data_IF_289326673177
#
_entry.id   IF_289326673177
#
_cell.length_a   1.000
_cell.length_b   1.000
_cell.length_c   1.000
_cell.angle_alpha   90.00
_cell.angle_beta   90.00
_cell.angle_gamma   90.00
#
_symmetry.space_group_name_H-M   'P 1'
#
loop_
_entity.id
_entity.type
_entity.pdbx_description
1 polymer ?
#
# COMPACT_ATOMS: atom_id res chain seq x y z
N UNK A 1 -27.79 -21.08 -48.12
CA UNK A 1 -27.16 -22.57 -47.89
C UNK A 1 -25.90 -21.86 -48.44
N UNK A 2 -24.66 -21.47 -48.51
CA UNK A 2 -23.67 -21.01 -48.85
C UNK A 2 -22.42 -21.50 -47.87
N UNK A 3 -21.35 -22.81 -48.58
CA UNK A 3 -20.04 -23.12 -47.46
C UNK A 3 -19.37 -22.53 -46.78
N UNK A 4 -19.06 -23.49 -45.45
CA UNK A 4 -18.19 -22.37 -44.82
C UNK A 4 -16.78 -22.79 -45.85
N UNK A 5 -16.64 -21.62 -45.67
CA UNK A 5 -14.66 -21.62 -45.71
C UNK A 5 -14.20 -21.58 -45.32
N UNK A 6 -13.48 -22.78 -45.65
CA UNK A 6 -11.93 -23.58 -45.46
C UNK A 6 -11.18 -22.80 -44.67
N UNK A 7 -10.97 -22.58 -43.29
CA UNK A 7 -9.50 -21.84 -43.00
C UNK A 7 -8.43 -22.63 -42.66
N UNK A 8 -7.97 -23.49 -43.61
CA UNK A 8 -6.48 -24.32 -43.65
C UNK A 8 -5.30 -22.72 -43.65
N UNK A 9 -4.83 -23.14 -42.73
CA UNK A 9 -3.75 -22.09 -41.91
C UNK A 9 -2.74 -22.23 -43.35
N UNK A 10 -1.62 -21.26 -43.73
CA UNK A 10 -0.93 -21.66 -44.62
C UNK A 10 0.17 -22.66 -44.33
N UNK A 11 0.45 -23.26 -44.89
CA UNK A 11 1.85 -23.94 -45.15
C UNK A 11 3.03 -23.89 -45.39
N UNK A 12 3.65 -22.48 -45.28
CA UNK A 12 4.17 -22.32 -45.15
C UNK A 12 6.17 -22.01 -44.26
N UNK A 13 5.73 -22.91 -43.30
CA UNK A 13 7.06 -23.01 -42.34
C UNK A 13 8.34 -24.02 -43.22
N UNK A 14 9.22 -23.64 -43.48
CA UNK A 14 10.45 -24.35 -43.80
C UNK A 14 10.60 -25.24 -42.96
N UNK A 15 11.25 -26.71 -43.14
CA UNK A 15 11.46 -27.28 -42.02
C UNK A 15 12.60 -27.00 -41.42
N UNK A 16 12.45 -26.56 -40.25
CA UNK A 16 13.38 -26.33 -39.04
C UNK A 16 14.77 -27.33 -39.43
N UNK A 17 15.98 -26.61 -39.69
CA UNK A 17 17.08 -27.85 -39.96
C UNK A 17 17.64 -28.56 -38.53
N UNK A 18 18.09 -29.77 -38.44
CA UNK A 18 18.32 -30.23 -37.59
C UNK A 18 19.10 -29.76 -36.45
N UNK A 19 20.07 -28.90 -36.62
CA UNK A 19 20.94 -27.82 -35.93
C UNK A 19 20.19 -26.66 -35.09
N UNK A 20 18.72 -25.76 -36.09
CA UNK A 20 17.96 -25.33 -35.43
C UNK A 20 16.93 -26.10 -34.36
N UNK A 21 16.36 -27.29 -34.71
CA UNK A 21 16.13 -28.03 -34.13
C UNK A 21 16.78 -28.65 -32.44
N UNK A 22 17.87 -28.89 -32.30
CA UNK A 22 18.65 -29.40 -31.69
C UNK A 22 18.84 -27.59 -30.60
N UNK A 23 19.08 -26.57 -30.58
CA UNK A 23 18.96 -25.24 -30.43
C UNK A 23 18.08 -24.77 -29.73
N UNK A 24 17.20 -25.37 -30.61
CA UNK A 24 15.32 -24.67 -29.97
C UNK A 24 15.19 -25.85 -29.13
N UNK A 25 15.58 -27.02 -28.67
CA UNK A 25 15.63 -28.23 -27.79
C UNK A 25 16.24 -27.82 -26.71
N UNK A 26 17.76 -26.99 -26.81
CA UNK A 26 18.44 -26.63 -26.08
C UNK A 26 17.62 -25.40 -25.34
N UNK A 27 17.18 -24.38 -25.81
CA UNK A 27 16.48 -23.43 -25.24
C UNK A 27 15.24 -23.77 -24.56
N UNK A 28 14.72 -24.83 -25.19
CA UNK A 28 13.62 -24.90 -24.05
C UNK A 28 13.53 -25.72 -23.10
N UNK A 29 14.93 -26.75 -23.19
CA UNK A 29 14.91 -27.17 -21.93
C UNK A 29 15.82 -26.33 -21.09
N UNK A 30 16.25 -25.07 -21.51
CA UNK A 30 16.96 -24.28 -20.38
C UNK A 30 15.73 -23.38 -20.14
N UNK A 31 15.09 -22.78 -21.08
CA UNK A 31 13.81 -22.09 -20.10
C UNK A 31 12.32 -23.00 -19.39
N UNK A 32 12.78 -24.26 -19.82
CA UNK A 32 11.76 -25.09 -18.70
C UNK A 32 12.23 -25.29 -17.05
N UNK A 33 13.56 -25.37 -17.13
CA UNK A 33 14.27 -24.31 -15.29
C UNK A 33 13.81 -23.07 -14.80
N UNK A 34 13.08 -22.61 -15.88
CA UNK A 34 12.61 -21.20 -15.01
C UNK A 34 10.85 -21.15 -15.18
N UNK A 35 10.54 -22.29 -15.87
CA UNK A 35 8.79 -22.11 -16.05
C UNK A 35 8.48 -23.31 -16.20
N UNK A 36 7.37 -23.29 -15.11
CA UNK A 36 6.40 -25.11 -14.60
C UNK A 36 5.68 -25.00 -16.03
N UNK A 37 6.46 -26.73 -15.62
CA UNK A 37 5.59 -27.94 -16.88
C UNK A 37 4.25 -27.73 -16.98
N UNK A 38 3.64 -27.56 -16.09
CA UNK A 38 1.98 -28.01 -16.15
C UNK A 38 1.14 -27.22 -16.44
N UNK A 39 0.18 -27.63 -17.31
CA UNK A 39 -1.49 -26.98 -17.87
C UNK A 39 -2.48 -27.75 -17.29
N UNK A 40 -3.64 -27.44 -17.34
CA UNK A 40 -4.16 -26.37 -16.69
C UNK A 40 -4.45 -25.78 -15.22
N UNK A 41 -4.01 -25.43 -13.93
CA UNK A 41 -5.16 -25.64 -12.92
C UNK A 41 -5.45 -24.34 -12.29
N UNK A 42 -6.58 -24.51 -11.55
CA UNK A 42 -7.66 -23.54 -11.41
C UNK A 42 -7.76 -22.78 -10.22
N UNK A 43 -6.80 -23.14 -9.33
CA UNK A 43 -6.49 -22.59 -8.10
C UNK A 43 -4.99 -22.29 -7.23
N UNK A 44 -4.86 -20.94 -6.91
CA UNK A 44 -4.02 -20.28 -6.06
C UNK A 44 -2.25 -20.85 -6.60
N UNK A 45 -1.62 -20.20 -6.89
CA UNK A 45 0.09 -19.78 -6.85
C UNK A 45 0.72 -20.81 -6.33
N UNK A 46 1.56 -22.07 -7.04
CA UNK A 46 2.06 -22.52 -6.41
C UNK A 46 3.72 -22.53 -6.88
N UNK A 47 4.11 -21.67 -8.05
CA UNK A 47 5.07 -20.91 -8.48
C UNK A 47 4.92 -19.61 -9.41
N UNK A 48 4.71 -18.32 -9.42
CA UNK A 48 4.57 -17.45 -10.03
C UNK A 48 5.71 -17.85 -11.08
N UNK A 49 5.55 -16.93 -12.23
CA UNK A 49 6.21 -16.78 -13.74
C UNK A 49 7.67 -15.72 -13.33
N UNK A 50 6.54 -15.25 -12.11
CA UNK A 50 7.92 -14.61 -11.77
C UNK A 50 9.14 -14.81 -10.84
N UNK A 51 8.68 -15.88 -10.41
CA UNK A 51 10.44 -16.83 -9.59
C UNK A 51 11.58 -16.61 -10.28
N UNK A 52 11.73 -16.33 -11.48
CA UNK A 52 12.93 -15.97 -12.24
C UNK A 52 13.31 -14.61 -12.05
N UNK A 53 12.72 -13.97 -11.68
CA UNK A 53 13.13 -12.04 -10.96
C UNK A 53 12.68 -12.04 -9.55
N UNK A 54 12.69 -12.65 -8.49
CA UNK A 54 12.06 -12.81 -7.39
C UNK A 54 13.45 -11.47 -6.46
N UNK A 55 14.40 -11.19 -7.14
CA UNK A 55 15.52 -10.24 -7.11
C UNK A 55 14.73 -9.00 -7.62
N UNK A 56 13.76 -8.64 -8.03
CA UNK A 56 13.39 -7.46 -8.61
C UNK A 56 12.17 -7.17 -7.81
N UNK A 57 12.21 -6.16 -7.30
CA UNK A 57 10.83 -5.58 -7.27
C UNK A 57 9.53 -6.06 -7.75
N UNK A 58 8.22 -6.45 -7.53
CA UNK A 58 7.24 -7.00 -8.12
C UNK A 58 6.83 -6.07 -9.54
N UNK A 59 6.36 -4.50 -9.54
CA UNK A 59 6.35 -4.09 -10.70
C UNK A 59 7.14 -4.27 -12.02
N UNK A 60 8.70 -3.96 -11.40
CA UNK A 60 9.98 -4.41 -12.32
C UNK A 60 10.04 -5.83 -12.98
N UNK A 61 9.78 -6.94 -12.01
CA UNK A 61 9.76 -8.23 -12.62
C UNK A 61 8.87 -8.17 -13.58
N UNK A 62 7.22 -7.93 -13.40
CA UNK A 62 6.47 -8.10 -13.95
C UNK A 62 6.67 -7.20 -15.95
N UNK A 63 7.64 -5.91 -15.50
CA UNK A 63 7.75 -5.39 -16.76
C UNK A 63 8.90 -5.93 -17.28
N UNK A 64 9.56 -6.49 -16.97
CA UNK A 64 11.25 -7.45 -17.48
C UNK A 64 10.69 -8.48 -17.86
N UNK A 65 9.75 -9.53 -17.02
CA UNK A 65 9.17 -10.77 -18.25
C UNK A 65 8.15 -10.70 -18.90
N UNK A 66 7.31 -9.21 -19.32
CA UNK A 66 6.59 -8.60 -19.92
C UNK A 66 7.52 -8.77 -21.71
N UNK A 67 8.69 -8.55 -21.20
CA UNK A 67 9.87 -7.66 -22.17
C UNK A 67 10.40 -9.06 -22.92
N UNK A 68 10.75 -9.70 -21.82
CA UNK A 68 11.41 -11.36 -22.34
C UNK A 68 10.45 -11.89 -23.18
N UNK A 69 9.17 -12.17 -22.24
CA UNK A 69 8.38 -13.32 -22.85
C UNK A 69 7.02 -12.87 -23.83
N UNK A 70 7.58 -11.31 -24.31
CA UNK A 70 6.41 -10.81 -25.41
C UNK A 70 5.21 -11.19 -25.03
N UNK A 71 4.36 -11.13 -23.43
CA UNK A 71 3.32 -11.60 -22.72
C UNK A 71 3.02 -10.66 -21.80
N UNK A 72 2.45 -9.85 -21.37
CA UNK A 72 2.07 -9.07 -19.91
C UNK A 72 1.29 -10.01 -19.10
N UNK A 73 1.94 -10.13 -17.68
CA UNK A 73 1.29 -11.26 -17.25
C UNK A 73 0.26 -11.21 -16.05
N UNK A 74 -0.28 -9.88 -16.49
CA UNK A 74 -1.57 -9.60 -15.92
C UNK A 74 -2.13 -8.64 -17.14
N UNK A 75 -3.65 -8.15 -17.64
CA UNK A 75 -4.21 -7.35 -18.26
C UNK A 75 -4.00 -5.70 -17.47
N UNK A 76 -3.47 -4.83 -18.31
CA UNK A 76 -3.55 -3.61 -17.13
C UNK A 76 -4.69 -2.78 -17.27
N UNK A 77 -4.79 -2.17 -16.59
CA UNK A 77 -6.60 -1.60 -16.35
C UNK A 77 -6.70 -0.67 -17.72
N UNK A 78 -6.03 -0.15 -18.29
CA UNK A 78 -6.37 1.01 -19.14
C UNK A 78 -6.90 -0.04 -20.39
N UNK A 79 -5.88 -1.56 -20.54
CA UNK A 79 -6.42 -2.31 -22.05
C UNK A 79 -7.60 -3.28 -21.54
N UNK A 80 -7.90 -3.83 -20.62
CA UNK A 80 -8.82 -4.21 -20.04
C UNK A 80 -9.86 -3.60 -20.51
N UNK A 81 -10.47 -2.37 -20.10
CA UNK A 81 -11.37 -1.27 -20.76
C UNK A 81 -11.74 -1.22 -21.76
N UNK A 82 -10.18 -0.82 -22.78
CA UNK A 82 -10.60 -0.81 -23.89
C UNK A 82 -11.23 -2.57 -24.85
N UNK A 83 -10.63 -3.55 -24.25
CA UNK A 83 -11.61 -4.63 -24.66
C UNK A 83 -12.85 -4.50 -24.08
N UNK A 84 -12.94 -4.49 -22.76
CA UNK A 84 -14.80 -4.17 -22.62
C UNK A 84 -15.35 -3.31 -23.28
N UNK A 85 -15.32 -2.28 -23.34
CA UNK A 85 -15.10 -0.84 -24.53
C UNK A 85 -15.40 -1.66 -25.52
N UNK A 86 -14.86 -2.70 -26.53
CA UNK A 86 -15.01 -2.80 -27.85
C UNK A 86 -16.01 -4.20 -27.87
N UNK A 87 -16.44 -4.72 -26.46
CA UNK A 87 -17.21 -5.55 -26.08
C UNK A 87 -16.28 -7.40 -26.17
N UNK A 88 -14.76 -7.37 -26.45
CA UNK A 88 -14.05 -8.14 -26.40
C UNK A 88 -13.90 -8.92 -24.79
N UNK A 89 -14.32 -8.25 -24.01
CA UNK A 89 -14.22 -8.81 -22.82
C UNK A 89 -16.01 -8.62 -22.67
N UNK A 90 -17.12 -9.68 -22.05
CA UNK A 90 -18.62 -9.08 -22.29
C UNK A 90 -18.93 -9.36 -20.63
N UNK A 91 -20.24 -8.54 -20.24
CA UNK A 91 -20.77 -8.70 -19.04
C UNK A 91 -20.89 -10.01 -18.77
N UNK A 92 -21.42 -10.76 -19.48
CA UNK A 92 -21.93 -12.13 -19.15
C UNK A 92 -21.08 -12.94 -18.90
N UNK A 93 -19.58 -12.45 -19.20
CA UNK A 93 -18.17 -13.35 -19.23
C UNK A 93 -17.64 -12.84 -17.95
N UNK A 94 -17.87 -11.54 -17.20
CA UNK A 94 -17.39 -10.88 -15.90
C UNK A 94 -18.04 -12.12 -14.93
N UNK A 95 -20.00 -11.82 -15.20
CA UNK A 95 -20.88 -12.63 -14.80
C UNK A 95 -20.29 -13.70 -14.20
N UNK A 96 -20.00 -15.06 -15.56
CA UNK A 96 -19.94 -16.42 -15.39
C UNK A 96 -18.58 -16.78 -14.65
N UNK A 97 -17.52 -15.43 -14.41
CA UNK A 97 -16.21 -15.58 -13.65
C UNK A 97 -16.81 -15.61 -12.25
N UNK A 98 -17.80 -14.52 -12.04
CA UNK A 98 -17.77 -14.24 -10.41
C UNK A 98 -18.83 -15.06 -10.13
N UNK A 99 -19.36 -15.72 -10.80
CA UNK A 99 -20.68 -17.04 -9.96
C UNK A 99 -19.33 -18.44 -10.09
N UNK A 100 -18.79 -18.34 -10.57
CA UNK A 100 -17.85 -20.02 -10.86
C UNK A 100 -16.76 -19.78 -8.89
N UNK A 101 -16.44 -18.43 -8.59
CA UNK A 101 -15.63 -18.27 -7.50
C UNK A 101 -16.74 -18.40 -5.89
N UNK A 102 -17.90 -18.20 -6.06
CA UNK A 102 -18.34 -19.13 -5.20
C UNK A 102 -18.68 -17.80 -3.58
N UNK A 103 -18.79 -16.89 -4.37
CA UNK A 103 -18.22 -15.42 -3.78
C UNK A 103 -20.03 -14.72 -3.24
N UNK A 104 -20.90 -15.70 -2.77
CA UNK A 104 -21.56 -15.13 -2.25
C UNK A 104 -21.64 -15.30 -1.05
N UNK A 105 -20.61 -14.21 -0.48
CA UNK A 105 -21.02 -13.86 1.11
C UNK A 105 -22.28 -12.48 1.69
N UNK A 106 -23.08 -12.90 2.09
CA UNK A 106 -24.06 -12.24 3.14
C UNK A 106 -23.54 -10.96 2.39
N UNK A 107 -24.33 -10.07 1.85
CA UNK A 107 -24.77 -8.22 1.48
C UNK A 107 -24.36 -7.75 2.26
N UNK A 108 -24.00 -6.36 2.29
CA UNK A 108 -23.75 -5.53 3.71
C UNK A 108 -24.85 -4.57 3.29
N UNK A 109 -25.28 -3.92 4.01
CA UNK A 109 -25.88 -2.57 3.76
C UNK A 109 -24.63 -0.98 3.42
N UNK A 110 -24.97 -0.66 1.91
CA UNK A 110 -23.99 0.74 1.80
C UNK A 110 -24.99 1.27 0.84
N UNK A 111 -24.89 2.35 1.69
CA UNK A 111 -25.72 3.27 0.85
C UNK A 111 -27.48 3.22 0.36
N UNK A 112 -28.01 2.70 1.60
CA UNK A 112 -29.53 2.42 1.96
C UNK A 112 -30.39 1.42 0.96
N UNK A 113 -29.01 0.38 0.70
CA UNK A 113 -29.31 -1.22 -0.18
C UNK A 113 -28.39 -2.10 0.68
N UNK A 114 -28.99 -3.70 0.24
CA UNK A 114 -28.34 -4.46 0.45
C UNK A 114 -27.39 -4.56 -0.95
N UNK A 115 -25.85 -4.78 -0.02
CA UNK A 115 -24.86 -5.19 -1.76
C UNK A 115 -24.31 -6.14 -1.01
N UNK A 116 -24.17 -7.03 -2.16
CA UNK A 116 -23.10 -8.30 -1.92
C UNK A 116 -21.77 -8.20 -2.36
N UNK A 117 -20.73 -8.58 -1.94
CA UNK A 117 -18.93 -8.86 -2.22
C UNK A 117 -19.21 -9.08 -3.96
N UNK A 118 -20.12 -9.82 -4.74
CA UNK A 118 -20.35 -10.05 -5.53
C UNK A 118 -20.56 -9.01 -6.22
N UNK A 119 -21.47 -8.08 -5.87
CA UNK A 119 -22.19 -6.71 -6.65
C UNK A 119 -21.19 -6.19 -6.84
N UNK A 120 -20.03 -5.72 -5.38
CA UNK A 120 -19.21 -4.77 -5.75
C UNK A 120 -18.15 -5.26 -6.47
N UNK A 121 -17.73 -5.95 -6.56
CA UNK A 121 -16.62 -6.94 -7.56
C UNK A 121 -17.48 -6.51 -9.10
N UNK A 122 -18.47 -6.89 -9.08
CA UNK A 122 -19.27 -6.84 -10.67
C UNK A 122 -19.10 -5.27 -10.73
N UNK A 123 -19.28 -4.37 -9.88
CA UNK A 123 -19.31 -2.88 -10.16
C UNK A 123 -17.82 -2.71 -10.53
N UNK A 124 -16.94 -2.96 -9.87
CA UNK A 124 -15.69 -2.95 -10.17
C UNK A 124 -14.95 -2.74 -11.02
N UNK A 125 -15.27 -4.44 -12.13
CA UNK A 125 -14.67 -4.68 -13.32
C UNK A 125 -15.62 -4.18 -14.53
N UNK A 126 -17.07 -3.81 -13.86
CA UNK A 126 -17.67 -2.94 -14.94
C UNK A 126 -17.47 -1.08 -15.25
N UNK A 127 -17.39 -0.88 -14.38
CA UNK A 127 -16.95 0.68 -14.03
C UNK A 127 -15.58 1.23 -13.59
N UNK A 128 -14.67 1.88 -14.18
CA UNK A 128 -13.67 2.63 -13.38
C UNK A 128 -14.00 2.96 -11.83
N UNK A 129 -13.17 2.57 -11.09
CA UNK A 129 -13.34 3.31 -9.97
C UNK A 129 -12.36 4.59 -10.18
N UNK A 130 -13.37 5.86 -10.16
CA UNK A 130 -12.35 7.07 -10.57
C UNK A 130 -12.07 7.35 -9.58
N UNK A 131 -10.68 7.62 -9.93
CA UNK A 131 -9.61 8.17 -9.45
C UNK A 131 -9.84 9.58 -8.61
N UNK A 132 -8.83 10.03 -7.40
CA UNK A 132 -9.13 11.10 -6.73
C UNK A 132 -8.76 12.59 -7.90
N UNK A 133 -8.17 12.07 -9.00
CA UNK A 133 -7.39 13.08 -10.20
C UNK A 133 -8.69 13.15 -11.25
N UNK A 134 -9.76 12.49 -11.49
CA UNK A 134 -10.70 12.60 -12.22
C UNK A 134 -11.89 13.59 -11.75
N UNK A 135 -11.56 14.71 -12.60
CA UNK A 135 -12.66 15.90 -12.55
C UNK A 135 -14.23 15.96 -11.98
N UNK A 136 -14.23 14.35 -12.89
CA UNK A 136 -15.66 13.96 -12.36
C UNK A 136 -16.65 13.88 -10.86
N UNK A 137 -15.15 13.20 -9.93
CA UNK A 137 -15.23 13.16 -8.34
C UNK A 137 -14.33 14.00 -7.52
N UNK A 138 -13.80 14.88 -8.61
CA UNK A 138 -13.06 15.95 -7.70
C UNK A 138 -13.81 16.66 -6.58
N UNK A 139 -13.69 16.47 -5.35
CA UNK A 139 -14.12 17.32 -3.69
C UNK A 139 -14.86 18.75 -4.78
N UNK A 140 -14.35 19.63 -5.77
CA UNK A 140 -14.80 20.86 -6.01
C UNK A 140 -15.99 20.30 -6.07
N UNK A 141 -16.58 19.94 -6.61
CA UNK A 141 -17.96 19.03 -7.43
C UNK A 141 -19.45 19.19 -5.90
N UNK A 142 -19.10 18.71 -4.73
CA UNK A 142 -19.36 18.80 -3.53
C UNK A 142 -19.30 19.92 -2.56
N UNK A 143 -20.71 20.33 -2.26
CA UNK A 143 -20.83 21.09 -1.37
C UNK A 143 -20.30 20.68 -0.04
N UNK A 144 -19.00 20.95 0.70
CA UNK A 144 -18.16 20.38 1.69
C UNK A 144 -18.04 21.64 3.11
N UNK A 145 -19.09 22.96 2.74
CA UNK A 145 -19.04 23.81 3.60
C UNK A 145 -19.16 23.30 4.98
N UNK A 146 -19.85 22.29 5.81
CA UNK A 146 -20.58 21.50 6.57
C UNK A 146 -19.05 20.94 7.25
N UNK A 147 -18.04 20.33 6.59
CA UNK A 147 -16.63 19.82 7.43
C UNK A 147 -16.14 20.94 8.58
N UNK A 148 -15.81 20.44 8.89
CA UNK A 148 -14.72 21.50 10.33
C UNK A 148 -13.63 21.15 10.62
N UNK A 149 -13.28 19.49 10.90
CA UNK A 149 -12.09 18.93 10.92
C UNK A 149 -11.52 17.93 10.48
N UNK A 150 -10.64 17.96 9.56
CA UNK A 150 -10.13 16.94 8.54
C UNK A 150 -8.93 15.79 9.49
N UNK A 151 -9.16 14.49 9.30
CA UNK A 151 -8.33 13.56 9.72
C UNK A 151 -7.32 12.91 8.73
N UNK A 152 -6.29 12.69 9.50
CA UNK A 152 -5.07 11.68 8.74
C UNK A 152 -4.67 10.46 9.61
N UNK A 153 -4.48 9.72 9.33
CA UNK A 153 -4.29 8.30 10.23
C UNK A 153 -3.77 7.43 9.67
N UNK A 154 -2.71 6.37 10.06
CA UNK A 154 -2.46 5.01 9.72
C UNK A 154 -0.58 5.38 9.11
N UNK A 155 -0.65 6.39 8.05
CA UNK A 155 0.99 6.81 7.34
C UNK A 155 1.46 8.19 7.77
N UNK A 156 2.40 8.45 7.62
CA UNK A 156 2.79 9.87 7.84
C UNK A 156 2.35 10.49 6.35
N UNK A 157 1.49 11.87 6.44
CA UNK A 157 1.15 12.19 5.48
C UNK A 157 2.26 13.41 4.85
N UNK A 158 2.23 13.07 3.93
CA UNK A 158 3.30 14.17 3.15
C UNK A 158 3.07 14.93 2.62
N UNK A 159 3.92 16.41 2.79
CA UNK A 159 3.41 17.84 2.54
C UNK A 159 2.56 18.68 1.68
N UNK A 160 3.08 17.49 0.49
CA UNK A 160 1.61 18.05 -0.55
C UNK A 160 0.58 17.16 -0.47
N UNK A 161 0.49 16.48 -0.28
CA UNK A 161 -0.92 15.82 -0.01
C UNK A 161 -1.82 16.26 1.35
N UNK A 162 -1.04 16.80 2.20
CA UNK A 162 -0.91 17.55 3.41
C UNK A 162 -2.14 19.28 3.10
N UNK A 163 -1.50 19.79 2.33
CA UNK A 163 -1.76 20.82 0.89
C UNK A 163 -2.72 20.85 0.35
N UNK A 164 -2.58 19.30 -0.61
CA UNK A 164 -3.85 19.10 -1.14
C UNK A 164 -5.16 19.17 -0.53
N UNK A 165 -4.90 18.65 1.08
CA UNK A 165 -6.47 18.18 1.93
C UNK A 165 -6.77 19.39 2.35
N UNK A 166 -6.11 20.04 2.49
CA UNK A 166 -6.65 21.66 3.54
C UNK A 166 -6.96 22.67 2.41
N UNK A 167 -6.89 22.40 1.11
CA UNK A 167 -6.82 23.28 0.09
C UNK A 167 -8.56 22.63 -0.61
N UNK A 168 -8.10 21.80 -0.77
CA UNK A 168 -9.65 21.10 -1.91
C UNK A 168 -10.35 20.63 -1.28
N UNK A 169 -10.77 19.37 0.26
CA UNK A 169 -11.67 19.51 1.12
C UNK A 169 -11.57 20.66 1.98
N UNK A 170 -10.47 21.28 2.52
CA UNK A 170 -10.45 21.63 3.65
C UNK A 170 -11.44 23.36 3.41
N UNK A 171 -11.19 23.24 2.26
CA UNK A 171 -11.80 24.68 1.65
C UNK A 171 -10.22 26.06 2.57
N UNK A 172 -9.51 25.69 2.59
CA UNK A 172 -8.61 26.45 3.40
C UNK A 172 -8.84 26.46 4.88
N UNK A 173 -10.46 26.50 5.40
CA UNK A 173 -10.83 26.65 7.01
C UNK A 173 -10.71 25.52 8.24
N UNK A 174 -10.91 24.27 7.13
CA UNK A 174 -10.24 23.17 8.26
C UNK A 174 -8.97 22.18 8.56
N UNK A 175 -9.06 22.59 9.93
CA UNK A 175 -7.59 22.21 10.09
C UNK A 175 -7.56 20.81 10.15
N UNK A 176 -6.28 20.24 9.57
CA UNK A 176 -6.03 18.79 9.65
C UNK A 176 -5.31 18.08 11.00
N UNK A 177 -6.24 17.33 11.35
CA UNK A 177 -5.38 16.34 12.62
C UNK A 177 -4.57 15.33 12.03
N UNK A 178 -3.28 15.21 12.12
CA UNK A 178 -2.35 14.34 11.90
C UNK A 178 -2.22 13.27 13.18
N UNK A 179 -2.35 12.31 12.94
CA UNK A 179 -3.13 11.14 14.52
C UNK A 179 -2.28 10.02 14.42
N UNK A 180 -0.87 9.77 14.91
CA UNK A 180 -0.26 9.33 15.31
C UNK A 180 -0.82 8.30 16.37
N UNK A 181 -1.06 7.06 16.09
CA UNK A 181 -1.34 5.99 17.48
C UNK A 181 -1.22 4.52 16.14
N UNK A 182 -1.21 3.52 17.33
CA UNK A 182 -1.36 1.78 16.75
C UNK A 182 -2.17 1.04 17.88
N UNK A 183 -2.58 0.13 17.19
CA UNK A 183 -3.43 -0.72 17.75
C UNK A 183 -3.37 -0.94 19.07
N UNK A 184 -1.61 -1.02 19.48
CA UNK A 184 -1.70 -1.40 20.87
C UNK A 184 -1.93 0.16 21.90
N UNK A 185 -1.74 1.26 21.19
CA UNK A 185 -2.17 2.33 21.97
C UNK A 185 -3.60 2.52 22.83
N UNK A 186 -4.50 2.18 21.83
CA UNK A 186 -5.70 2.03 21.90
C UNK A 186 -6.35 3.22 21.85
N UNK A 187 -5.55 3.97 21.04
CA UNK A 187 -6.19 5.40 20.82
C UNK A 187 -4.73 6.51 20.43
N UNK A 188 -5.62 7.84 19.88
CA UNK A 188 -4.82 8.72 19.62
C UNK A 188 -3.60 9.17 20.64
N UNK A 189 -2.28 8.93 20.27
CA UNK A 189 -1.21 9.35 20.93
C UNK A 189 -0.15 10.47 20.78
N UNK A 190 -0.05 11.16 19.40
CA UNK A 190 0.32 12.42 19.47
C UNK A 190 -0.46 13.03 18.04
N UNK A 191 -1.17 14.49 18.33
CA UNK A 191 -1.92 14.76 17.76
C UNK A 191 -2.26 16.33 18.09
N UNK A 192 -2.47 17.38 17.24
CA UNK A 192 -2.88 18.70 16.99
C UNK A 192 -4.15 18.53 18.02
N UNK A 193 -4.31 19.31 18.99
CA UNK A 193 -5.31 20.01 19.53
C UNK A 193 -6.46 21.03 18.50
N UNK A 194 -7.35 20.72 17.74
CA UNK A 194 -7.98 21.58 16.98
C UNK A 194 -8.24 22.75 17.84
N UNK A 195 -7.62 24.23 17.05
CA UNK A 195 -7.74 25.71 18.04
C UNK A 195 -6.82 25.80 18.58
N UNK A 196 -6.13 24.73 19.37
CA UNK A 196 -5.03 25.24 20.21
C UNK A 196 -3.38 25.41 19.72
N UNK A 197 -3.26 24.19 18.74
CA UNK A 197 -2.06 23.75 18.23
C UNK A 197 -1.75 24.03 16.67
N UNK A 198 -0.91 25.46 16.76
CA UNK A 198 -0.64 25.26 15.23
C UNK A 198 -0.37 24.67 13.93
N UNK A 199 -0.36 24.32 13.07
CA UNK A 199 -0.35 23.00 12.27
C UNK A 199 1.22 22.98 11.70
N UNK A 200 2.08 22.15 11.36
CA UNK A 200 3.03 22.29 10.53
C UNK A 200 2.50 20.62 9.21
N UNK A 201 2.52 20.87 8.25
CA UNK A 201 2.50 19.90 7.29
C UNK A 201 3.60 18.81 7.67
N UNK A 202 2.47 17.73 7.55
CA UNK A 202 3.70 16.19 7.87
C UNK A 202 3.86 16.30 9.36
N UNK A 203 3.67 17.23 9.82
CA UNK A 203 3.54 16.62 11.66
C UNK A 203 2.56 16.20 12.20
N UNK A 204 1.85 15.52 13.16
CA UNK A 204 1.79 14.77 14.00
C UNK A 204 1.60 15.83 15.63
N UNK A 205 2.70 16.83 15.85
CA UNK A 205 2.98 17.75 16.78
C UNK A 205 3.01 17.51 18.06
N UNK A 206 2.36 18.04 18.84
CA UNK A 206 2.55 17.33 20.45
C UNK A 206 1.90 16.33 20.88
N UNK A 207 2.45 15.15 21.57
CA UNK A 207 1.54 14.40 22.38
C UNK A 207 0.06 14.43 22.95
N UNK A 208 -0.69 14.16 22.74
CA UNK A 208 -1.66 14.23 24.37
C UNK A 208 -1.57 14.35 25.63
N UNK A 209 -1.99 15.48 26.34
CA UNK A 209 -2.32 14.83 27.88
C UNK A 209 -2.32 13.73 28.36
N UNK A 210 -0.91 12.93 29.35
CA UNK A 210 -0.72 12.19 29.80
C UNK A 210 0.23 11.55 28.45
N UNK A 211 0.70 11.23 27.67
CA UNK A 211 1.21 10.97 26.86
C UNK A 211 2.62 10.80 27.18
N UNK A 212 4.41 10.06 27.70
CA UNK A 212 4.89 10.69 28.05
C UNK A 212 6.08 10.30 26.65
N UNK A 213 5.81 10.84 25.63
CA UNK A 213 6.47 10.55 24.29
C UNK A 213 7.87 10.78 24.54
N UNK A 214 8.90 9.97 23.97
CA UNK A 214 10.10 10.67 24.13
C UNK A 214 11.09 9.97 22.70
N UNK A 215 11.81 10.57 22.09
CA UNK A 215 12.66 9.88 20.97
C UNK A 215 13.84 9.64 21.83
N UNK A 216 14.76 8.52 21.21
CA UNK A 216 15.31 8.26 21.87
C UNK A 216 16.86 7.00 21.05
N UNK A 217 17.81 7.26 21.60
CA UNK A 217 18.88 6.01 20.76
C UNK A 217 18.44 4.66 20.94
N UNK A 218 19.15 3.85 20.17
CA UNK A 218 18.88 1.85 20.37
C UNK A 218 18.95 1.48 21.69
N UNK A 219 19.49 2.20 22.67
CA UNK A 219 19.86 1.69 24.07
C UNK A 219 18.99 2.70 25.30
N UNK A 220 17.97 3.53 24.40
CA UNK A 220 17.35 4.24 24.93
C UNK A 220 17.66 5.58 26.04
N UNK A 221 18.88 6.31 25.74
CA UNK A 221 18.91 7.12 25.81
C UNK A 221 18.62 8.85 24.91
N UNK A 222 18.07 9.59 25.83
CA UNK A 222 17.36 10.72 24.54
C UNK A 222 18.43 11.48 23.85
N UNK A 223 17.60 11.87 23.03
CA UNK A 223 18.35 12.21 21.76
C UNK A 223 17.97 13.95 21.48
N UNK A 224 18.98 14.84 21.46
CA UNK A 224 18.34 16.20 21.17
C UNK A 224 17.24 16.33 19.73
N UNK A 225 16.62 17.37 19.93
CA UNK A 225 15.54 17.96 18.98
C UNK A 225 16.77 18.31 17.44
N UNK A 226 15.66 17.70 16.61
CA UNK A 226 16.69 18.27 15.45
C UNK A 226 17.09 16.65 14.64
N UNK A 227 17.13 15.44 15.52
CA UNK A 227 18.04 14.69 15.56
C UNK A 227 16.74 13.54 15.15
N UNK A 228 16.92 12.57 14.20
CA UNK A 228 15.91 11.26 14.08
C UNK A 228 16.11 9.97 15.18
N UNK A 229 15.58 9.40 15.94
CA UNK A 229 15.58 8.36 16.32
C UNK A 229 14.70 7.34 16.43
N UNK A 230 14.36 6.81 17.89
CA UNK A 230 13.33 5.93 18.13
C UNK A 230 11.97 6.37 18.68
N UNK A 231 10.71 6.00 18.58
CA UNK A 231 9.69 6.53 19.18
C UNK A 231 9.77 5.87 20.60
N UNK A 232 9.69 6.33 21.53
CA UNK A 232 9.12 5.21 22.78
C UNK A 232 8.11 5.84 23.39
N UNK A 233 7.50 5.45 24.61
CA UNK A 233 6.41 6.43 25.47
C UNK A 233 6.68 5.85 27.20
N UNK A 234 7.50 6.95 27.71
CA UNK A 234 8.01 6.66 29.06
C UNK A 234 7.42 5.99 30.57
N UNK A 235 5.89 6.16 29.79
CA UNK A 235 5.34 5.74 31.35
C UNK A 235 3.98 5.28 30.83
N UNK A 236 3.26 3.91 31.49
CA UNK A 236 1.67 3.86 31.08
C UNK A 236 0.82 4.55 30.62
N UNK A 237 -0.53 4.45 30.21
CA UNK A 237 -1.25 5.42 29.93
C UNK A 237 -2.74 4.39 29.43
N UNK A 238 -3.59 5.25 29.94
CA UNK A 238 -4.51 4.26 30.34
C UNK A 238 -5.10 3.21 29.23
N UNK A 239 -5.21 3.30 28.28
CA UNK A 239 -6.00 2.29 26.85
C UNK A 239 -4.58 1.78 26.28
N UNK A 240 -3.42 1.65 26.79
CA UNK A 240 -2.37 0.81 26.68
C UNK A 240 -2.51 -0.56 26.37
N UNK A 241 -2.15 -1.31 25.75
CA UNK A 241 -2.55 -2.59 25.49
C UNK A 241 -2.14 -3.63 27.09
N UNK A 242 -2.36 -4.55 27.37
CA UNK A 242 -2.07 -5.28 28.40
C UNK A 242 -1.04 -6.62 28.55
N UNK A 243 -1.45 -7.32 27.21
CA UNK A 243 -0.68 -8.46 26.80
C UNK A 243 -1.25 -8.92 25.31
N UNK A 244 -0.31 -9.93 25.13
CA UNK A 244 -0.70 -10.57 24.25
C UNK A 244 -1.44 -11.83 24.47
N UNK A 245 -2.73 -12.53 23.85
CA UNK A 245 -3.30 -13.55 24.05
C UNK A 245 -2.25 -14.82 23.96
N UNK A 246 -2.40 -15.33 25.03
CA UNK A 246 -2.08 -16.73 25.12
C UNK A 246 -0.46 -16.15 25.14
N UNK A 247 1.16 -15.53 24.90
CA UNK A 247 1.60 -14.73 24.80
C UNK A 247 2.22 -13.89 25.79
N UNK A 248 2.41 -13.77 27.03
CA UNK A 248 2.84 -12.77 28.04
C UNK A 248 4.52 -12.33 27.64
N UNK A 249 4.99 -13.43 27.10
CA UNK A 249 6.68 -12.88 26.92
C UNK A 249 6.79 -12.42 25.88
N UNK A 250 6.03 -12.51 24.37
CA UNK A 250 5.83 -11.91 23.49
C UNK A 250 5.81 -10.47 23.77
N UNK A 251 4.89 -10.08 24.09
CA UNK A 251 4.64 -8.79 24.67
C UNK A 251 5.51 -8.11 25.37
N UNK A 252 6.16 -8.85 26.16
CA UNK A 252 7.32 -8.00 27.33
C UNK A 252 8.70 -7.75 26.20
N UNK A 253 8.47 -8.75 25.21
CA UNK A 253 10.15 -8.55 24.34
C UNK A 253 9.60 -8.00 23.22
N UNK A 254 8.56 -7.67 22.83
CA UNK A 254 8.18 -7.01 21.12
C UNK A 254 8.22 -5.38 21.93
N UNK A 255 7.43 -4.90 23.18
CA UNK A 255 7.04 -3.66 23.36
C UNK A 255 8.26 -3.17 24.41
N UNK A 256 8.59 -4.02 25.66
CA UNK A 256 9.68 -3.53 26.81
C UNK A 256 10.56 -3.90 26.33
N UNK A 257 12.21 -3.90 25.41
CA UNK A 257 12.96 -4.73 25.07
C UNK A 257 14.05 -4.33 26.47
N UNK A 258 14.96 -5.28 26.44
CA UNK A 258 15.97 -5.45 27.56
C UNK A 258 17.14 -3.95 27.11
N UNK A 259 16.95 -3.98 26.22
CA UNK A 259 17.94 -3.05 25.83
C UNK A 259 18.21 -1.56 25.77
N UNK A 260 16.88 -1.24 26.49
CA UNK A 260 16.30 -0.05 26.55
C UNK A 260 15.95 0.11 28.14
N UNK A 261 16.28 -1.51 28.47
CA UNK A 261 16.24 -1.08 30.34
C UNK A 261 14.58 -1.45 30.65
N UNK A 262 13.78 -1.81 29.79
CA UNK A 262 13.00 -2.70 30.03
C UNK A 262 11.32 -2.06 30.58
N UNK A 263 11.57 -0.34 30.81
CA UNK A 263 10.54 0.35 31.37
C UNK A 263 9.93 0.96 30.43
N UNK A 264 10.69 1.27 29.31
CA UNK A 264 9.96 2.40 28.17
C UNK A 264 8.76 1.60 27.17
N UNK A 265 7.68 1.88 27.01
CA UNK A 265 7.12 1.62 25.44
C UNK A 265 8.08 1.70 24.04
N UNK A 266 8.44 0.75 23.56
CA UNK A 266 8.56 0.89 22.34
C UNK A 266 7.70 1.00 21.33
N UNK A 267 7.69 2.45 20.46
CA UNK A 267 6.18 1.72 19.32
C UNK A 267 6.56 1.19 18.21
N UNK A 268 7.99 1.02 17.88
CA UNK A 268 8.61 0.63 16.55
C UNK A 268 8.81 1.70 15.45
N UNK A 269 8.07 2.83 15.84
CA UNK A 269 8.67 3.96 14.45
C UNK A 269 9.38 4.55 14.90
N UNK A 270 10.16 5.22 14.14
CA UNK A 270 11.30 6.82 13.98
C UNK A 270 10.42 7.72 13.43
N UNK A 271 11.16 8.06 14.33
CA UNK A 271 10.77 9.66 14.60
C UNK A 271 11.98 11.15 14.74
N UNK A 272 11.33 12.19 14.61
CA UNK A 272 12.00 13.86 14.72
C UNK A 272 11.43 14.65 15.70
N UNK A 273 11.87 15.15 16.23
CA UNK A 273 11.37 16.42 17.08
C UNK A 273 11.86 17.62 16.47
N UNK A 274 10.87 19.05 16.22
CA UNK A 274 11.77 20.09 15.19
C UNK A 274 12.31 20.71 16.51
N UNK A 275 13.38 21.13 16.03
CA UNK A 275 14.29 21.63 16.98
C UNK A 275 13.49 23.30 17.58
N UNK A 276 12.46 23.58 16.90
CA UNK A 276 12.07 24.74 17.30
C UNK A 276 10.75 24.73 18.15
N UNK A 277 10.01 23.96 17.85
CA UNK A 277 8.55 23.93 17.99
C UNK A 277 8.73 22.54 19.36
N UNK A 278 9.80 21.70 19.03
CA UNK A 278 9.46 20.13 19.86
C UNK A 278 7.81 19.16 19.06
N UNK A 279 8.03 19.65 17.77
CA UNK A 279 7.00 18.67 17.13
C UNK A 279 7.38 17.87 16.68
N UNK A 280 7.22 16.67 16.63
CA UNK A 280 7.16 15.18 16.29
C UNK A 280 6.47 15.40 14.93
N UNK A 281 6.98 14.53 14.14
CA UNK A 281 7.32 13.62 12.82
C UNK A 281 7.74 12.34 12.73
N UNK A 282 6.84 11.52 12.42
CA UNK A 282 7.31 10.50 12.09
C UNK A 282 7.38 10.03 10.79
N UNK A 283 8.62 9.28 11.30
CA UNK A 283 10.11 9.31 9.68
C UNK A 283 8.78 7.56 8.58
N UNK A 284 8.45 6.86 9.57
CA UNK A 284 8.34 5.20 9.51
C UNK A 284 8.45 4.31 10.25
N UNK A 285 8.21 3.35 9.58
CA UNK A 285 8.35 1.93 10.86
C UNK A 285 10.27 1.98 10.66
N UNK A 286 10.68 1.38 12.06
CA UNK A 286 12.12 1.13 12.43
C UNK A 286 13.04 0.11 11.42
N UNK A 287 12.49 -0.66 11.16
CA UNK A 287 12.49 -1.42 10.40
C UNK A 287 12.42 -1.85 8.85
N UNK A 288 11.86 -0.66 8.68
CA UNK A 288 11.75 -0.12 6.85
C UNK A 288 12.80 1.26 6.33
N UNK A 289 13.26 1.31 7.35
CA UNK A 289 14.62 2.60 7.60
C UNK A 289 15.73 2.04 6.38
N UNK A 290 15.99 2.74 5.49
CA UNK A 290 17.59 2.60 4.66
C UNK A 290 18.63 3.33 5.32
N UNK A 291 19.86 2.73 5.97
CA UNK A 291 20.82 3.18 6.29
C UNK A 291 21.63 3.66 5.09
N UNK A 292 22.17 4.83 4.65
CA UNK A 292 23.02 6.08 3.79
C UNK A 292 24.03 6.51 4.39
N UNK A 293 25.21 5.64 4.40
CA UNK A 293 26.27 6.77 5.27
C UNK A 293 26.38 7.44 6.18
N UNK A 294 25.56 6.31 7.52
CA UNK A 294 24.99 6.46 8.93
C UNK A 294 23.89 7.86 9.24
N UNK A 295 23.51 7.84 7.98
CA UNK A 295 22.25 8.34 8.48
C UNK A 295 21.10 7.65 7.75
N UNK A 296 19.98 7.61 9.26
CA UNK A 296 18.77 6.31 9.11
C UNK A 296 17.85 7.85 8.12
N UNK A 297 17.77 6.86 6.86
CA UNK A 297 16.75 8.09 6.18
C UNK A 297 14.95 7.38 6.32
N UNK A 298 13.88 7.15 6.67
CA UNK A 298 12.40 6.84 6.97
C UNK A 298 11.81 6.75 4.87
N UNK A 299 11.14 5.77 5.09
CA UNK A 299 10.29 5.97 3.65
C UNK A 299 9.37 6.93 3.53
N UNK A 300 8.95 7.70 4.39
CA UNK A 300 8.49 8.84 4.10
C UNK A 300 9.46 10.28 3.78
N UNK A 301 10.50 9.99 3.62
CA UNK A 301 11.24 11.06 3.37
C UNK A 301 12.00 11.02 2.04
N UNK A 302 11.81 9.80 1.90
CA UNK A 302 12.29 9.03 0.08
C UNK A 302 11.10 9.18 -0.53
N UNK A 303 9.91 9.09 -0.17
CA UNK A 303 8.42 9.52 -0.57
C UNK A 303 8.36 10.49 -1.16
N UNK A 304 8.12 11.42 -0.16
CA UNK A 304 8.20 12.77 0.06
C UNK A 304 8.91 13.30 -1.36
N UNK A 305 10.27 12.78 -1.22
CA UNK A 305 11.22 14.00 -2.12
C UNK A 305 10.81 13.42 -3.62
N UNK A 306 10.26 12.29 -3.94
CA UNK A 306 10.05 11.38 -5.51
C UNK A 306 8.64 12.18 -5.54
N UNK A 307 7.69 12.76 -4.49
CA UNK A 307 6.50 13.10 -4.95
C UNK A 307 6.45 14.76 -5.49
N UNK A 308 7.53 15.62 -4.74
CA UNK A 308 7.75 16.90 -4.80
C UNK A 308 8.73 17.03 -6.52
N UNK A 309 9.10 16.00 -7.43
CA UNK A 309 9.59 16.52 -8.31
C UNK A 309 8.81 15.94 -9.29
N UNK A 310 7.36 15.27 -9.42
CA UNK A 310 6.42 15.40 -10.62
C UNK A 310 5.50 16.04 -10.24
#
# INVERSE_FOLDING_TARGET
MGPARDRSLPSDTMPISPEQRAELERLIAHAAHYLPAQGPIDVFIHHNTLHAFEEEPFEEAVVHAARIFGTEPFLPESRYRAELARGRIREADIDAVLDREGQQRDGTMLAGGRVSLRDLQRVLLLHPVRQESDAAVHPARSDLSSLRILGSVGEPINPEAWMWYYKHVGGERCPIVDTFWQTETGGHMITPLPGATPLVPGSCTLPLPGIMAAIVDEVGNPIPNGTGGILVVKRPWPSMIRTIWNDPERFKKSYFPEEMGGTMYLAGDGAVRSADRGYFRITGRIDDVLNVSGHRMGTMEIESALVSKT
#
